data_IF_553524457040
#
_entry.id   IF_553524457040
#
_cell.length_a   1.000
_cell.length_b   1.000
_cell.length_c   1.000
_cell.angle_alpha   90.00
_cell.angle_beta   90.00
_cell.angle_gamma   90.00
#
_symmetry.space_group_name_H-M   'P 1'
#
loop_
_entity.id
_entity.type
_entity.pdbx_description
1 polymer ?
#
# COMPACT_ATOMS: atom_id res chain seq x y z
N UNK A 1 -1.67 27.66 -19.27
CA UNK A 1 -1.75 26.36 -19.68
C UNK A 1 -0.79 26.01 -18.58
N UNK A 2 -1.17 24.69 -18.18
CA UNK A 2 -0.28 23.66 -16.77
C UNK A 2 0.40 22.75 -17.88
N UNK A 3 1.39 23.16 -17.99
CA UNK A 3 2.25 21.89 -18.77
C UNK A 3 2.30 20.49 -17.57
N UNK A 4 2.34 20.62 -16.43
CA UNK A 4 1.83 19.47 -15.16
C UNK A 4 0.65 19.03 -15.90
N UNK A 5 -0.36 19.51 -16.52
CA UNK A 5 -1.29 18.87 -17.04
C UNK A 5 -1.76 17.80 -18.37
N UNK A 6 -0.70 18.35 -18.99
CA UNK A 6 -0.41 17.11 -20.26
C UNK A 6 0.36 15.92 -20.27
N UNK A 7 0.78 16.34 -18.98
CA UNK A 7 2.27 15.06 -18.68
C UNK A 7 1.64 13.75 -17.88
N UNK A 8 0.38 14.19 -17.40
CA UNK A 8 -0.12 13.76 -16.64
C UNK A 8 -1.51 12.64 -17.47
N UNK A 9 -1.90 13.20 -18.68
CA UNK A 9 -2.49 12.91 -19.77
C UNK A 9 -1.52 11.34 -20.47
N UNK A 10 -0.53 10.88 -20.18
CA UNK A 10 -0.06 9.39 -21.04
C UNK A 10 0.74 8.83 -19.67
N UNK A 11 0.15 8.88 -18.54
CA UNK A 11 0.77 7.73 -17.77
C UNK A 11 -0.23 6.21 -18.28
N UNK A 12 0.08 4.92 -18.88
CA UNK A 12 -0.68 4.42 -18.95
C UNK A 12 -1.16 3.33 -17.79
N UNK A 13 -0.68 3.91 -16.49
CA UNK A 13 -1.36 3.42 -14.89
C UNK A 13 -1.53 4.55 -14.60
N UNK A 14 -2.87 4.29 -13.98
CA UNK A 14 -3.71 5.56 -13.18
C UNK A 14 -3.77 5.54 -11.89
N UNK A 15 -3.31 4.39 -11.13
CA UNK A 15 -3.17 3.91 -10.11
C UNK A 15 -2.22 2.96 -9.61
N UNK A 16 -1.56 3.01 -8.05
CA UNK A 16 -0.59 2.45 -7.76
C UNK A 16 -0.94 0.42 -7.58
N UNK A 17 -2.08 0.18 -7.43
CA UNK A 17 -2.73 -1.13 -7.62
C UNK A 17 -2.70 -1.55 -9.36
N UNK A 18 -2.56 -0.81 -10.52
CA UNK A 18 -2.63 -1.25 -11.44
C UNK A 18 -0.77 -1.33 -11.96
N UNK A 19 -0.27 -0.14 -11.61
CA UNK A 19 1.38 -0.52 -11.91
C UNK A 19 1.86 -1.59 -11.00
N UNK A 20 1.85 -1.67 -9.47
CA UNK A 20 2.29 -2.67 -9.34
C UNK A 20 1.70 -4.28 -9.69
N UNK A 21 0.21 -4.44 -10.51
CA UNK A 21 -0.01 -5.81 -10.90
C UNK A 21 0.93 -5.79 -12.44
N UNK A 22 1.19 -4.60 -13.27
CA UNK A 22 1.92 -4.58 -13.98
C UNK A 22 3.20 -5.02 -13.95
N UNK A 23 3.48 -4.57 -12.86
CA UNK A 23 4.87 -5.19 -12.56
C UNK A 23 5.12 -6.61 -12.04
N UNK A 24 4.50 -7.08 -11.57
CA UNK A 24 3.98 -8.60 -10.92
C UNK A 24 3.94 -9.25 -12.37
N UNK A 25 3.11 -8.85 -13.55
CA UNK A 25 2.99 -9.48 -14.69
C UNK A 25 4.47 -10.38 -15.48
N UNK A 26 5.58 -8.87 -14.99
CA UNK A 26 6.50 -9.28 -15.78
C UNK A 26 7.19 -10.95 -15.04
N UNK A 27 6.73 -11.45 -14.07
CA UNK A 27 7.50 -12.43 -13.92
C UNK A 27 8.87 -12.25 -13.20
N UNK A 28 8.74 -11.05 -12.22
CA UNK A 28 10.32 -11.26 -12.26
C UNK A 28 10.85 -12.59 -10.46
N UNK A 29 11.96 -12.72 -10.19
CA UNK A 29 12.45 -13.38 -9.36
C UNK A 29 12.19 -12.73 -7.56
N UNK A 30 12.02 -11.00 -7.86
CA UNK A 30 12.01 -10.36 -6.21
C UNK A 30 11.01 -9.90 -5.64
N UNK A 31 9.75 -9.74 -7.17
CA UNK A 31 8.66 -9.89 -6.81
C UNK A 31 7.57 -10.52 -7.13
N UNK A 32 6.58 -10.87 -6.61
CA UNK A 32 5.97 -12.54 -7.06
C UNK A 32 4.35 -12.72 -6.27
N UNK A 33 3.92 -13.00 -7.10
CA UNK A 33 2.27 -13.91 -6.79
C UNK A 33 2.86 -15.09 -6.05
N UNK A 34 2.15 -15.78 -4.46
CA UNK A 34 2.13 -16.98 -4.24
C UNK A 34 1.38 -17.69 -5.37
N UNK A 35 1.38 -19.21 -4.32
CA UNK A 35 1.18 -20.34 -5.80
C UNK A 35 -0.40 -19.85 -5.83
N UNK A 36 -1.47 -19.83 -4.81
CA UNK A 36 -3.14 -19.62 -4.63
C UNK A 36 -3.28 -18.13 -6.31
N UNK A 37 -2.18 -17.35 -5.99
CA UNK A 37 -2.62 -16.04 -6.89
C UNK A 37 -3.21 -14.97 -6.08
N UNK A 38 -3.18 -15.31 -4.94
CA UNK A 38 -4.26 -14.11 -3.45
C UNK A 38 -2.98 -13.38 -2.67
N UNK A 39 -1.68 -13.09 -2.92
CA UNK A 39 -0.60 -12.92 -1.93
C UNK A 39 0.34 -12.49 -2.70
N UNK A 40 0.39 -11.48 -2.63
CA UNK A 40 2.14 -10.93 -3.56
C UNK A 40 3.28 -10.53 -2.13
N UNK A 41 4.50 -11.05 -2.32
CA UNK A 41 5.50 -11.12 -1.97
C UNK A 41 6.62 -10.43 -2.25
N UNK A 42 7.46 -9.50 -1.77
CA UNK A 42 8.33 -8.95 -2.45
C UNK A 42 10.22 -8.46 -1.75
N UNK A 43 11.15 -8.63 -2.04
CA UNK A 43 12.11 -9.07 -0.89
C UNK A 43 13.49 -7.47 -1.61
N UNK A 44 12.94 -6.79 -2.42
CA UNK A 44 13.56 -5.39 -2.84
C UNK A 44 12.80 -4.43 -2.86
N UNK A 45 12.55 -3.83 -1.91
CA UNK A 45 11.82 -2.33 -1.99
C UNK A 45 12.37 -1.43 -2.63
N UNK A 46 13.92 -1.24 -2.77
CA UNK A 46 14.30 -0.31 -3.74
C UNK A 46 14.29 -0.55 -5.11
N UNK A 47 14.15 -1.52 -5.56
CA UNK A 47 13.93 -2.00 -6.81
C UNK A 47 12.51 -1.76 -7.13
N UNK A 48 11.25 -1.82 -6.12
CA UNK A 48 10.01 -1.99 -6.35
C UNK A 48 9.87 -0.01 -6.49
N UNK A 49 10.66 0.75 -5.93
CA UNK A 49 9.87 1.73 -6.12
C UNK A 49 10.82 2.34 -7.33
N UNK A 50 12.16 1.96 -7.86
CA UNK A 50 12.37 2.22 -8.90
C UNK A 50 11.32 1.79 -10.02
N UNK A 51 10.79 0.58 -10.58
CA UNK A 51 9.69 0.00 -11.24
C UNK A 51 8.74 1.22 -11.03
N UNK A 52 7.93 1.27 -9.86
CA UNK A 52 7.12 2.57 -9.97
C UNK A 52 7.39 3.91 -10.17
N UNK A 53 8.58 4.26 -10.34
CA UNK A 53 9.26 5.56 -11.21
C UNK A 53 9.10 5.31 -12.60
N UNK A 54 9.41 4.63 -12.67
CA UNK A 54 9.76 3.86 -14.29
C UNK A 54 7.81 3.95 -14.66
N UNK A 55 7.22 3.68 -14.37
CA UNK A 55 5.58 4.16 -14.59
C UNK A 55 5.01 5.43 -14.04
N UNK A 56 5.94 6.37 -14.33
CA UNK A 56 5.61 7.47 -13.84
C UNK A 56 5.14 7.49 -12.10
N UNK A 57 5.31 7.13 -11.09
CA UNK A 57 4.89 7.45 -9.68
C UNK A 57 5.62 8.04 -9.21
N UNK A 58 5.48 9.55 -8.56
CA UNK A 58 6.51 10.69 -8.11
C UNK A 58 7.26 10.11 -6.76
N UNK A 59 8.44 10.11 -6.77
CA UNK A 59 9.09 10.11 -5.66
C UNK A 59 8.53 8.89 -4.33
N UNK A 60 9.26 7.70 -4.11
CA UNK A 60 8.56 6.56 -4.16
C UNK A 60 10.00 6.65 -2.58
N UNK A 61 9.46 6.72 -1.32
CA UNK A 61 10.84 6.42 -0.34
C UNK A 61 9.38 5.00 0.24
N UNK A 62 10.63 4.60 1.34
CA UNK A 62 9.82 3.40 2.13
C UNK A 62 8.58 3.91 2.74
N UNK A 63 8.71 4.62 3.43
CA UNK A 63 7.40 5.13 4.18
C UNK A 63 6.15 5.25 2.82
N UNK A 64 6.29 6.07 1.14
CA UNK A 64 5.45 6.29 0.51
C UNK A 64 4.74 5.22 0.09
N UNK A 65 5.74 4.24 0.00
CA UNK A 65 5.43 2.60 -0.58
C UNK A 65 4.57 2.28 0.47
N UNK A 66 4.61 1.83 1.24
CA UNK A 66 4.23 1.42 2.74
C UNK A 66 2.71 2.06 2.78
N UNK A 67 3.06 3.66 2.45
CA UNK A 67 1.56 4.33 2.96
C UNK A 67 0.47 4.19 1.67
N UNK A 68 1.28 3.61 0.12
CA UNK A 68 0.53 3.42 -0.87
C UNK A 68 -0.38 1.79 -0.73
N UNK A 69 0.55 1.05 -0.14
CA UNK A 69 -0.53 -0.54 0.30
C UNK A 69 -1.42 -0.10 1.45
N UNK A 70 -1.41 0.89 2.33
CA UNK A 70 -2.10 1.47 2.88
C UNK A 70 -3.32 1.95 2.58
N UNK A 71 -3.29 3.35 1.68
CA UNK A 71 -3.86 3.53 0.80
C UNK A 71 -5.20 3.16 0.27
N UNK A 72 -4.97 2.15 -0.38
CA UNK A 72 -5.20 1.21 -0.99
C UNK A 72 -6.09 0.02 -0.34
N UNK A 73 -5.88 -0.24 0.83
CA UNK A 73 -6.48 -1.23 1.75
C UNK A 73 -5.75 -2.42 1.84
N UNK A 74 -4.17 -2.76 1.56
CA UNK A 74 -3.36 -3.78 1.24
C UNK A 74 -2.92 -4.35 3.00
N UNK A 75 -3.59 -5.19 3.32
CA UNK A 75 -3.11 -6.11 4.57
C UNK A 75 -1.89 -6.40 4.37
N UNK A 76 -0.80 -5.74 5.35
CA UNK A 76 0.85 -6.29 5.57
C UNK A 76 0.96 -7.82 6.44
N UNK A 77 0.87 -8.95 5.62
CA UNK A 77 0.77 -10.19 6.20
C UNK A 77 2.40 -10.40 6.96
N UNK A 78 3.47 -9.73 6.71
CA UNK A 78 4.96 -9.95 7.16
C UNK A 78 5.70 -8.91 6.77
N UNK A 79 6.42 -8.66 7.73
CA UNK A 79 7.62 -7.53 7.33
C UNK A 79 8.88 -7.79 7.45
N UNK A 80 9.37 -7.85 6.57
CA UNK A 80 11.01 -8.33 6.06
C UNK A 80 11.88 -7.61 7.53
N UNK A 81 11.79 -6.41 7.60
CA UNK A 81 12.42 -5.76 8.50
C UNK A 81 12.17 -6.19 9.86
N UNK A 82 11.28 -7.35 10.42
CA UNK A 82 11.08 -7.89 11.67
C UNK A 82 12.00 -9.13 11.52
N UNK A 83 12.84 -9.09 10.66
CA UNK A 83 14.31 -10.61 10.37
C UNK A 83 15.10 -10.19 11.09
N UNK A 84 15.52 -8.84 10.92
CA UNK A 84 17.08 -8.36 10.81
C UNK A 84 17.98 -9.23 12.36
N UNK A 85 17.05 -9.94 12.60
CA UNK A 85 18.04 -10.56 14.07
C UNK A 85 18.02 -12.39 13.32
N UNK A 86 17.01 -12.80 12.30
CA UNK A 86 17.27 -14.10 11.87
C UNK A 86 17.85 -14.14 10.73
N UNK A 87 19.15 -14.80 10.52
CA UNK A 87 19.58 -15.16 9.09
C UNK A 87 18.87 -16.31 8.58
N UNK A 88 18.13 -17.15 8.78
CA UNK A 88 16.91 -18.05 8.48
C UNK A 88 15.36 -17.56 7.98
N UNK A 89 15.43 -16.31 8.12
CA UNK A 89 14.19 -15.41 8.30
C UNK A 89 14.21 -14.86 6.68
N UNK A 90 13.08 -15.32 5.59
CA UNK A 90 12.66 -14.68 4.76
C UNK A 90 12.90 -13.19 4.00
N UNK A 91 13.63 -12.33 3.46
CA UNK A 91 13.47 -10.91 3.49
C UNK A 91 12.70 -10.56 3.08
N UNK A 92 11.67 -11.35 3.07
CA UNK A 92 10.49 -11.31 2.33
C UNK A 92 9.41 -10.44 2.44
N UNK A 93 8.99 -9.43 2.17
CA UNK A 93 7.36 -8.49 2.64
C UNK A 93 6.16 -9.20 2.15
N UNK A 94 5.17 -9.51 2.39
CA UNK A 94 3.89 -10.49 2.04
C UNK A 94 2.69 -8.79 2.62
N UNK A 95 2.10 -9.01 1.12
CA UNK A 95 1.13 -8.05 1.48
C UNK A 95 -0.34 -9.23 0.76
N UNK A 96 -1.66 -8.62 1.16
CA UNK A 96 -2.40 -9.75 0.19
C UNK A 96 -3.75 -8.11 1.01
N UNK A 97 -4.84 -8.66 -0.61
CA UNK A 97 -6.18 -7.65 -0.95
C UNK A 97 -6.83 -8.42 -1.35
N UNK A 98 -8.19 -8.65 -1.29
CA UNK A 98 -9.34 -9.67 -1.62
C UNK A 98 -9.48 -9.57 -3.17
N UNK A 99 -9.78 -8.06 -3.65
CA UNK A 99 -9.32 -7.82 -5.23
C UNK A 99 -8.26 -7.61 -5.59
N UNK A 100 -7.31 -8.19 -4.96
CA UNK A 100 -5.94 -8.06 -6.14
C UNK A 100 -5.55 -9.53 -5.81
N UNK A 101 -5.71 -9.88 -7.32
CA UNK A 101 -6.01 -11.28 -7.48
C UNK A 101 -5.01 -11.50 -9.32
N UNK A 102 -3.97 -12.34 -8.72
CA UNK A 102 -3.60 -12.52 -10.00
C UNK A 102 -4.20 -13.10 -11.40
N UNK A 103 -5.49 -13.95 -11.44
CA UNK A 103 -6.01 -14.69 -12.11
C UNK A 103 -7.60 -13.25 -12.62
N UNK A 104 -7.42 -12.33 -11.52
CA UNK A 104 -8.46 -11.10 -12.36
C UNK A 104 -7.98 -9.86 -12.44
N UNK A 105 -7.23 -9.58 -13.13
CA UNK A 105 -7.18 -8.01 -13.59
C UNK A 105 -8.08 -7.01 -13.24
N UNK A 106 -9.40 -7.34 -13.92
CA UNK A 106 -10.67 -6.46 -13.64
C UNK A 106 -10.99 -5.76 -12.37
N UNK A 107 -10.81 -7.02 -11.04
CA UNK A 107 -10.88 -6.76 -9.95
C UNK A 107 -9.64 -5.64 -9.18
N UNK A 108 -8.62 -6.02 -10.16
CA UNK A 108 -7.48 -5.32 -9.24
C UNK A 108 -7.36 -3.85 -9.88
N UNK A 109 -7.87 -3.65 -11.43
CA UNK A 109 -8.47 -2.26 -11.76
C UNK A 109 -9.30 -1.74 -11.23
N UNK A 110 -10.61 -2.03 -10.46
CA UNK A 110 -11.31 -1.71 -9.53
C UNK A 110 -10.75 -0.88 -8.18
N UNK A 111 -9.82 -1.13 -7.54
CA UNK A 111 -9.73 -0.92 -6.57
C UNK A 111 -9.07 0.37 -6.55
N UNK A 112 -9.96 1.29 -5.54
CA UNK A 112 -10.25 2.72 -5.40
C UNK A 112 -8.83 2.88 -3.88
N UNK A 113 -8.57 4.12 -4.04
CA UNK A 113 -8.10 4.52 -2.86
C UNK A 113 -8.69 4.78 -1.71
N UNK A 114 -8.61 4.43 -0.60
CA UNK A 114 -9.57 5.00 0.47
C UNK A 114 -9.62 6.28 0.58
N UNK A 115 -10.98 6.55 0.93
CA UNK A 115 -10.72 8.11 1.32
C UNK A 115 -10.09 8.34 2.58
N UNK A 116 -8.93 9.58 2.75
CA UNK A 116 -8.78 10.32 4.09
C UNK A 116 -10.29 10.29 5.23
N UNK A 117 -9.72 9.13 6.41
CA UNK A 117 -10.42 8.93 6.96
C UNK A 117 -10.66 10.52 7.74
N UNK A 118 -11.91 11.00 7.80
CA UNK A 118 -12.47 12.04 9.13
C UNK A 118 -11.11 12.01 9.98
N UNK A 119 -10.75 12.94 10.32
CA UNK A 119 -10.27 13.20 12.30
C UNK A 119 -11.47 12.63 12.81
N UNK A 120 -11.07 11.61 13.85
CA UNK A 120 -11.88 11.52 15.36
C UNK A 120 -12.22 12.53 15.70
N UNK A 121 -13.96 12.79 15.87
CA UNK A 121 -13.66 14.37 16.77
C UNK A 121 -13.41 13.88 18.29
N UNK A 122 -12.83 14.92 18.76
CA UNK A 122 -12.70 14.40 20.26
C UNK A 122 -13.86 13.94 21.03
N UNK A 123 -13.31 12.60 21.23
CA UNK A 123 -14.77 12.12 22.24
C UNK A 123 -14.15 13.46 23.63
N UNK A 124 -15.87 13.89 23.92
CA UNK A 124 -15.89 14.80 25.31
C UNK A 124 -15.58 13.60 26.20
N UNK A 125 -14.80 14.32 26.89
CA UNK A 125 -14.48 13.79 28.79
C UNK A 125 -15.52 14.69 29.31
N UNK A 126 -16.50 14.44 29.56
CA UNK A 126 -17.52 14.55 30.58
C UNK A 126 -17.10 14.60 31.87
N UNK A 127 -16.71 15.68 32.37
CA UNK A 127 -16.40 16.31 33.61
C UNK A 127 -17.44 16.17 34.33
N UNK A 128 -16.99 14.85 35.67
CA UNK A 128 -18.07 15.12 36.60
C UNK A 128 -18.31 16.26 37.27
N UNK A 129 -19.26 16.65 37.46
CA UNK A 129 -19.70 17.52 38.14
C UNK A 129 -20.26 16.82 39.88
N UNK A 130 -19.12 16.90 40.70
CA UNK A 130 -19.35 17.08 42.52
C UNK A 130 -19.98 17.98 42.94
N UNK A 131 -21.21 18.43 43.37
CA UNK A 131 -21.63 19.62 44.01
C UNK A 131 -21.99 18.32 45.17
N UNK A 132 -21.60 18.96 46.19
CA UNK A 132 -22.41 18.21 47.49
C UNK A 132 -22.02 19.10 48.42
N UNK A 133 -22.55 19.33 49.01
CA UNK A 133 -22.99 20.21 50.05
C UNK A 133 -23.05 19.81 51.78
N UNK A 134 -22.03 20.07 52.87
CA UNK A 134 -22.52 19.98 54.60
C UNK A 134 -21.50 19.06 55.22
N UNK A 135 -20.50 19.15 56.31
CA UNK A 135 -21.18 19.80 57.31
C UNK A 135 -19.95 20.47 57.45
#
# INVERSE_FOLDING_TARGET
MDIYKLITLNQPYSTFPQALYKILSEGHGWIEWNKDGNKIRYNDPERLMRELQALGFKAQDSASLSKNFNDYGFKRLSDARKSRYDPWRSNWTVFAHPNFLRHSPDSANAIQRRRARRPRAPSKKSSPSSDESGW
#
